data_IF_913764281646
#
_entry.id   IF_913764281646
#
_cell.length_a   1.000
_cell.length_b   1.000
_cell.length_c   1.000
_cell.angle_alpha   90.00
_cell.angle_beta   90.00
_cell.angle_gamma   90.00
#
_symmetry.space_group_name_H-M   'P 1'
#
loop_
_entity.id
_entity.type
_entity.pdbx_description
1 polymer ?
#
# COMPACT_ATOMS: atom_id res chain seq x y z
N UNK A 1 7.39 10.94 -19.06
CA UNK A 1 5.85 12.17 -19.16
C UNK A 1 5.41 11.77 -17.94
N UNK A 2 5.65 13.26 -17.30
CA UNK A 2 4.14 13.80 -16.06
C UNK A 2 2.97 13.45 -16.24
N UNK A 3 2.62 12.53 -16.08
CA UNK A 3 0.74 12.70 -16.34
C UNK A 3 0.36 13.58 -15.22
N UNK A 4 -0.03 14.85 -15.81
CA UNK A 4 -0.80 15.76 -14.99
C UNK A 4 -2.57 14.88 -14.98
N UNK A 5 -2.31 14.85 -13.71
CA UNK A 5 -3.88 14.64 -13.20
C UNK A 5 -4.73 16.04 -12.50
N UNK A 6 -6.10 15.59 -13.17
CA UNK A 6 -7.15 17.12 -12.82
C UNK A 6 -6.94 16.50 -11.00
N UNK A 7 -7.40 17.44 -10.73
CA UNK A 7 -7.70 17.78 -8.95
C UNK A 7 -8.75 16.54 -8.67
N UNK A 8 -10.54 16.52 -9.25
CA UNK A 8 -11.22 15.73 -9.51
C UNK A 8 -10.93 14.19 -9.41
N UNK A 9 -10.05 13.57 -9.79
CA UNK A 9 -9.56 12.41 -10.26
C UNK A 9 -8.92 11.71 -8.70
N UNK A 10 -8.58 12.43 -8.08
CA UNK A 10 -8.21 12.15 -6.64
C UNK A 10 -9.41 11.02 -5.95
N UNK A 11 -9.04 10.63 -5.21
CA UNK A 11 -10.09 9.75 -4.13
C UNK A 11 -9.75 10.29 -2.88
N UNK A 12 -10.91 10.08 -1.93
CA UNK A 12 -10.34 10.31 -0.69
C UNK A 12 -9.34 11.90 -0.26
N UNK A 13 -9.87 12.72 -1.00
CA UNK A 13 -9.07 13.85 -0.17
C UNK A 13 -9.66 14.31 1.17
N UNK A 14 -8.57 14.94 1.90
CA UNK A 14 -8.91 15.30 3.62
C UNK A 14 -9.14 14.14 4.20
N UNK A 15 -8.47 12.60 3.65
CA UNK A 15 -8.68 11.80 4.73
C UNK A 15 -7.78 11.89 6.13
N UNK A 16 -6.89 12.28 6.17
CA UNK A 16 -5.90 13.12 7.30
C UNK A 16 -6.51 13.71 8.41
N UNK A 17 -7.42 14.86 7.72
CA UNK A 17 -8.21 15.66 8.44
C UNK A 17 -9.60 14.92 8.75
N UNK A 18 -10.38 14.23 8.42
CA UNK A 18 -11.75 13.62 8.12
C UNK A 18 -11.65 11.88 8.15
N UNK A 19 -11.57 11.61 9.71
CA UNK A 19 -11.88 10.47 10.51
C UNK A 19 -13.33 9.41 9.44
N UNK A 20 -14.20 10.11 8.73
CA UNK A 20 -14.87 8.86 8.17
C UNK A 20 -14.32 8.78 6.26
N UNK A 21 -13.57 9.97 6.27
CA UNK A 21 -12.83 9.45 4.90
C UNK A 21 -11.81 8.35 5.42
N UNK A 22 -10.62 8.54 6.02
CA UNK A 22 -10.09 7.83 6.45
C UNK A 22 -10.66 6.24 6.70
N UNK A 23 -11.54 6.28 7.28
CA UNK A 23 -12.19 4.61 7.61
C UNK A 23 -12.65 4.27 5.98
N UNK A 24 -13.15 4.70 5.18
CA UNK A 24 -13.68 4.56 4.11
C UNK A 24 -12.45 4.25 3.11
N UNK A 25 -11.63 5.04 3.47
CA UNK A 25 -10.25 4.48 2.34
C UNK A 25 -9.36 3.46 3.20
N UNK A 26 -9.43 2.99 4.05
CA UNK A 26 -8.80 2.30 4.79
C UNK A 26 -9.72 0.50 4.67
N UNK A 27 -11.20 0.75 4.36
CA UNK A 27 -12.24 -0.36 4.01
C UNK A 27 -11.66 -0.21 2.32
N UNK A 28 -11.40 0.52 1.43
CA UNK A 28 -11.06 0.74 0.50
C UNK A 28 -10.30 -0.74 -0.05
N UNK A 29 -9.05 -0.06 0.68
CA UNK A 29 -8.25 -0.59 0.50
C UNK A 29 -8.34 -2.12 0.66
N UNK A 30 -8.65 -2.39 1.38
CA UNK A 30 -8.64 -3.61 1.72
C UNK A 30 -9.87 -4.56 0.78
N UNK A 31 -11.00 -3.90 0.49
CA UNK A 31 -11.77 -4.54 -0.04
C UNK A 31 -10.75 -5.09 -1.62
N UNK A 32 -10.36 -4.00 -2.29
CA UNK A 32 -9.22 -3.86 -3.25
C UNK A 32 -8.30 -5.01 -3.48
N UNK A 33 -7.25 -5.05 -2.01
CA UNK A 33 -6.50 -6.06 -2.15
C UNK A 33 -7.05 -7.43 -2.28
N UNK A 34 -7.87 -7.65 -1.18
CA UNK A 34 -8.47 -8.93 -0.91
C UNK A 34 -9.04 -9.58 -2.58
N UNK A 35 -9.76 -8.44 -3.50
CA UNK A 35 -10.27 -8.68 -4.41
C UNK A 35 -9.08 -8.95 -5.27
N UNK A 36 -8.01 -8.55 -5.54
CA UNK A 36 -6.99 -8.82 -6.35
C UNK A 36 -5.84 -10.10 -6.06
N UNK A 37 -5.80 -10.40 -4.99
CA UNK A 37 -5.53 -11.47 -3.89
C UNK A 37 -6.18 -12.83 -4.00
N UNK A 38 -5.96 -14.04 -4.31
CA UNK A 38 -6.32 -15.54 -4.09
C UNK A 38 -6.56 -15.07 -2.04
N UNK A 39 -7.84 -15.64 -1.64
CA UNK A 39 -7.93 -15.64 0.13
C UNK A 39 -6.75 -16.35 0.75
N UNK A 40 -6.07 -17.58 0.34
CA UNK A 40 -5.46 -18.06 0.61
C UNK A 40 -3.95 -17.34 0.79
N UNK A 41 -3.56 -16.23 -0.05
CA UNK A 41 -2.40 -15.54 0.10
C UNK A 41 -2.06 -14.62 1.19
N UNK A 42 -3.29 -14.49 1.59
CA UNK A 42 -3.01 -13.40 3.16
C UNK A 42 -3.08 -13.71 4.49
N UNK A 43 -1.85 -13.92 4.92
CA UNK A 43 -1.78 -14.68 6.35
C UNK A 43 -2.75 -13.67 6.91
N UNK A 44 -2.30 -12.47 7.46
CA UNK A 44 -2.58 -11.81 8.41
C UNK A 44 -3.05 -10.43 8.16
N UNK A 45 -3.74 -9.54 8.20
CA UNK A 45 -4.31 -7.84 7.91
C UNK A 45 -3.53 -7.44 9.13
N UNK A 46 -3.75 -6.01 8.70
CA UNK A 46 -2.69 -5.19 9.56
C UNK A 46 -2.15 -5.85 10.29
N UNK A 47 -1.04 -6.42 9.73
CA UNK A 47 0.36 -6.50 9.60
C UNK A 47 1.15 -5.74 11.00
N UNK A 48 0.82 -4.31 10.75
CA UNK A 48 1.72 -2.92 11.24
C UNK A 48 0.47 -2.39 11.84
N UNK A 49 0.58 -2.57 13.23
CA UNK A 49 -0.02 -1.74 14.24
C UNK A 49 -0.24 -0.47 13.73
N UNK A 50 -1.52 0.38 13.40
CA UNK A 50 -1.75 2.07 13.37
C UNK A 50 -2.27 2.80 14.34
N UNK A 51 -1.50 1.81 15.47
CA UNK A 51 -1.78 2.85 17.08
C UNK A 51 -1.08 2.99 17.99
N UNK A 52 -1.21 4.28 18.88
CA UNK A 52 -0.10 5.00 19.89
C UNK A 52 -0.29 3.10 20.71
N UNK A 53 0.62 3.09 21.80
CA UNK A 53 0.37 2.11 22.80
C UNK A 53 -0.44 2.30 23.96
N UNK A 54 -1.39 3.07 23.90
CA UNK A 54 -2.61 3.09 24.37
C UNK A 54 -3.77 3.05 23.68
N UNK A 55 -4.02 2.47 23.14
CA UNK A 55 -4.93 1.85 22.09
C UNK A 55 -5.36 2.94 20.82
N UNK A 56 -4.74 4.56 20.92
CA UNK A 56 -5.28 5.20 19.97
C UNK A 56 -4.58 5.34 18.78
N UNK A 57 -5.66 4.52 17.86
CA UNK A 57 -5.79 4.89 16.09
C UNK A 57 -4.89 5.92 16.04
N UNK A 58 -3.67 6.17 15.24
CA UNK A 58 -3.09 7.14 14.40
C UNK A 58 -3.59 7.03 13.19
N UNK A 59 -3.60 8.37 12.25
CA UNK A 59 -4.52 8.68 11.23
C UNK A 59 -3.26 9.60 10.02
N UNK A 60 -2.30 9.01 10.22
CA UNK A 60 -1.10 9.89 9.21
C UNK A 60 -1.08 8.92 7.91
N UNK A 61 -1.65 7.98 7.24
CA UNK A 61 -2.16 6.92 6.14
C UNK A 61 -0.52 6.26 6.03
N UNK A 62 -0.16 6.03 7.53
CA UNK A 62 0.98 5.13 7.43
C UNK A 62 1.22 4.01 7.93
N UNK A 63 0.74 3.06 7.99
CA UNK A 63 0.53 2.35 6.85
C UNK A 63 -1.52 2.72 6.67
N UNK A 64 -1.97 3.06 5.40
CA UNK A 64 -3.45 3.06 5.31
C UNK A 64 -3.82 1.85 5.20
N UNK A 65 -3.01 0.74 4.48
CA UNK A 65 -3.11 -0.27 4.68
C UNK A 65 -1.86 -1.69 4.78
N UNK A 66 -1.80 -2.27 5.25
CA UNK A 66 -1.06 -3.59 5.45
C UNK A 66 -1.14 -4.90 5.58
N UNK A 67 -0.70 -6.48 5.43
CA UNK A 67 -0.97 -7.52 5.18
C UNK A 67 0.41 -8.08 5.35
N UNK A 68 0.21 -8.73 5.89
CA UNK A 68 1.56 -10.01 5.89
C UNK A 68 0.70 -11.31 4.65
N UNK A 69 1.44 -11.49 3.93
CA UNK A 69 1.49 -12.66 2.89
C UNK A 69 2.48 -14.18 3.45
N UNK A 70 1.82 -15.32 3.27
CA UNK A 70 2.44 -16.70 3.20
C UNK A 70 4.27 -16.27 2.46
N UNK A 71 4.58 -17.41 2.74
CA UNK A 71 6.46 -16.99 2.45
C UNK A 71 7.25 -16.02 2.61
N UNK A 72 7.55 -15.50 4.15
CA UNK A 72 7.69 -14.63 4.44
C UNK A 72 7.92 -12.62 3.52
N UNK A 73 6.59 -12.75 3.16
CA UNK A 73 6.13 -11.12 2.24
C UNK A 73 5.09 -10.53 3.40
N UNK A 74 5.30 -9.28 3.16
CA UNK A 74 4.23 -8.34 3.66
C UNK A 74 4.16 -7.46 2.33
N UNK A 75 3.25 -6.77 2.51
CA UNK A 75 2.81 -5.36 1.88
C UNK A 75 2.21 -4.27 2.84
N UNK A 76 3.28 -3.18 2.26
CA UNK A 76 2.50 -1.76 3.47
C UNK A 76 2.19 -0.83 1.83
N UNK A 77 1.29 -0.01 2.16
CA UNK A 77 0.63 1.43 1.43
C UNK A 77 0.63 1.94 2.53
N UNK A 78 1.47 3.20 2.09
CA UNK A 78 1.81 4.38 2.45
C UNK A 78 0.69 5.18 1.40
N UNK A 79 -0.24 6.35 2.84
CA UNK A 79 -1.04 7.22 1.19
C UNK A 79 -1.04 8.59 1.79
N UNK A 80 -0.64 9.64 0.82
CA UNK A 80 -0.15 10.65 1.03
C UNK A 80 -1.64 11.59 0.66
N UNK A 81 -1.65 12.72 1.18
CA UNK A 81 -2.68 13.40 0.53
C UNK A 81 -2.42 14.41 -0.34
N UNK A 82 -3.01 14.49 -2.09
CA UNK A 82 -2.69 14.78 -3.36
C UNK A 82 -2.47 16.27 -2.90
N UNK A 83 -0.86 16.76 -2.86
CA UNK A 83 -0.44 17.82 -3.12
C UNK A 83 -0.27 18.77 -4.01
N UNK A 84 -0.51 18.00 -5.03
CA UNK A 84 -0.10 18.48 -6.43
C UNK A 84 -1.10 18.30 -7.50
N UNK A 85 -1.15 18.60 -8.76
CA UNK A 85 -1.85 18.38 -10.02
C UNK A 85 -1.10 17.34 -10.58
N UNK A 86 0.04 16.45 -9.93
CA UNK A 86 0.73 15.57 -10.47
C UNK A 86 0.58 14.45 -9.61
N UNK A 87 -0.01 13.16 -10.54
CA UNK A 87 0.34 11.70 -9.46
C UNK A 87 1.94 11.67 -9.02
N UNK A 88 1.27 11.25 -7.91
CA UNK A 88 3.05 10.91 -7.01
C UNK A 88 2.39 8.91 -6.80
N UNK A 89 3.37 8.71 -6.96
CA UNK A 89 3.51 6.65 -7.09
C UNK A 89 5.17 6.44 -6.65
N UNK A 90 5.16 5.67 -5.74
CA UNK A 90 6.86 5.03 -5.58
C UNK A 90 6.70 3.78 -5.25
N UNK A 91 7.29 2.72 -5.20
CA UNK A 91 7.72 1.89 -4.64
C UNK A 91 9.06 1.26 -4.62
N UNK A 92 9.33 0.29 -3.33
CA UNK A 92 10.24 -0.37 -3.04
C UNK A 92 10.54 -1.18 -2.58
N UNK A 93 11.35 -2.33 -2.14
CA UNK A 93 11.45 -3.75 -1.27
C UNK A 93 12.19 -3.40 -0.12
N UNK A 94 11.83 -3.67 1.03
CA UNK A 94 12.76 -3.33 2.02
C UNK A 94 12.57 -5.04 3.29
N UNK A 95 13.94 -5.25 3.66
CA UNK A 95 13.90 -6.10 4.97
C UNK A 95 13.67 -5.72 5.76
N UNK A 96 12.37 -6.78 6.46
CA UNK A 96 11.88 -6.15 7.88
C UNK A 96 11.58 -7.13 9.18
N UNK A 97 11.20 -7.01 10.00
CA UNK A 97 11.04 -8.25 11.36
C UNK A 97 9.68 -8.50 11.77
N UNK A 98 8.74 -10.01 12.15
CA UNK A 98 7.74 -9.63 12.45
C UNK A 98 7.90 -9.67 13.54
N UNK A 99 6.64 -9.84 14.68
CA UNK A 99 6.67 -10.30 16.12
C UNK A 99 7.68 -11.14 16.62
N UNK A 100 7.52 -12.04 15.67
CA UNK A 100 8.64 -13.26 16.47
C UNK A 100 10.03 -13.20 15.60
N UNK A 101 10.30 -12.25 15.23
CA UNK A 101 11.89 -11.81 15.11
C UNK A 101 12.49 -12.41 13.71
N UNK A 102 11.23 -13.10 12.60
CA UNK A 102 11.76 -13.76 11.68
C UNK A 102 11.86 -12.71 10.08
N UNK A 103 12.75 -12.86 9.67
CA UNK A 103 13.01 -11.57 8.54
C UNK A 103 11.72 -12.06 7.36
N UNK A 104 11.37 -10.57 6.66
CA UNK A 104 10.21 -10.59 5.87
C UNK A 104 10.82 -9.61 4.89
N UNK A 105 10.85 -10.07 3.41
CA UNK A 105 10.40 -8.82 2.71
C UNK A 105 9.40 -8.29 2.35
N UNK A 106 9.38 -6.55 2.76
CA UNK A 106 8.14 -6.17 2.37
C UNK A 106 8.09 -5.18 1.27
N UNK A 107 7.05 -5.47 0.55
CA UNK A 107 6.68 -4.54 -0.63
C UNK A 107 6.39 -3.33 0.37
N UNK A 108 6.56 -2.39 -0.18
CA UNK A 108 6.23 -0.87 0.38
C UNK A 108 5.98 0.12 -0.84
N UNK A 109 4.50 0.34 -0.82
CA UNK A 109 4.07 1.63 -2.10
C UNK A 109 3.45 2.78 -0.79
N UNK A 110 4.48 4.05 -1.77
CA UNK A 110 3.64 5.25 -1.20
C UNK A 110 3.14 5.79 -2.50
N UNK A 111 2.17 6.29 -2.46
CA UNK A 111 1.01 7.21 -3.63
C UNK A 111 0.14 7.98 -3.23
N UNK A 112 -0.66 8.94 -4.16
CA UNK A 112 -1.50 9.83 -3.67
C UNK A 112 -2.72 8.97 -4.93
N UNK A 113 -3.88 9.13 -3.83
CA UNK A 113 -4.69 7.89 -4.44
C UNK A 113 -5.51 8.43 -5.66
N UNK A 114 -5.04 7.68 -6.74
CA UNK A 114 -6.57 7.81 -8.26
C UNK A 114 -6.29 6.64 -8.38
N UNK A 115 -7.66 6.46 -9.90
CA UNK A 115 -8.18 5.31 -10.16
C UNK A 115 -6.33 4.33 -10.94
N UNK A 116 -5.85 5.79 -11.32
CA UNK A 116 -4.54 4.88 -12.14
C UNK A 116 -3.31 4.63 -11.17
N UNK A 117 -3.00 5.11 -9.83
CA UNK A 117 -2.17 4.59 -8.90
C UNK A 117 -2.72 3.94 -8.56
N UNK A 118 -4.06 3.31 -7.76
CA UNK A 118 -4.62 2.59 -7.36
C UNK A 118 -4.48 1.06 -8.71
N UNK A 119 -4.38 0.66 -9.68
CA UNK A 119 -4.13 -0.04 -10.78
C UNK A 119 -2.69 -0.03 -10.58
N UNK A 120 -1.78 0.64 -10.50
CA UNK A 120 -0.50 0.60 -10.79
C UNK A 120 -0.19 -0.76 -9.04
N UNK A 121 -0.60 -0.02 -8.15
CA UNK A 121 -0.31 -0.81 -6.60
C UNK A 121 -0.96 -1.82 -6.66
N UNK A 122 -2.17 -2.54 -7.32
CA UNK A 122 -2.68 -3.71 -7.17
C UNK A 122 -1.81 -4.49 -8.30
N UNK A 123 -1.53 -4.38 -9.53
CA UNK A 123 -0.21 -4.85 -10.15
C UNK A 123 0.86 -5.21 -9.65
N UNK A 124 1.70 -4.31 -8.90
CA UNK A 124 2.52 -4.91 -7.96
C UNK A 124 2.61 -5.36 -7.10
N UNK A 125 0.91 -5.43 -6.07
CA UNK A 125 0.61 -6.33 -5.08
C UNK A 125 0.76 -7.61 -5.57
N UNK A 126 -0.35 -7.91 -7.11
CA UNK A 126 -0.42 -9.02 -7.49
C UNK A 126 1.02 -9.89 -7.80
N UNK A 127 2.15 -9.29 -8.57
CA UNK A 127 3.06 -9.55 -8.73
C UNK A 127 3.99 -9.56 -7.89
N UNK A 128 4.16 -9.19 -6.15
CA UNK A 128 4.85 -9.62 -5.49
C UNK A 128 3.78 -11.14 -4.55
N UNK A 129 2.68 -10.68 -4.66
CA UNK A 129 2.15 -12.12 -3.84
C UNK A 129 2.50 -13.37 -5.14
N UNK A 130 2.76 -12.62 -5.85
CA UNK A 130 3.23 -14.01 -6.36
C UNK A 130 4.96 -14.30 -6.28
N UNK A 131 5.33 -15.57 -6.32
CA UNK A 131 6.55 -16.45 -6.10
C UNK A 131 7.76 -15.39 -6.90
N UNK A 132 8.19 -14.71 -6.96
CA UNK A 132 9.20 -13.26 -7.70
C UNK A 132 10.02 -13.47 -6.26
N UNK A 133 11.41 -13.24 -6.58
CA UNK A 133 12.33 -12.99 -5.30
C UNK A 133 12.05 -11.09 -5.58
N UNK A 134 12.97 -10.76 -4.35
CA UNK A 134 13.91 -9.34 -3.92
C UNK A 134 13.71 -8.95 -5.33
N UNK A 135 14.70 -9.05 -6.32
CA UNK A 135 15.60 -8.48 -7.30
C UNK A 135 15.04 -8.52 -8.36
N UNK A 136 13.82 -9.44 -8.52
CA UNK A 136 13.13 -9.22 -10.30
C UNK A 136 11.65 -8.56 -9.50
N UNK A 137 11.44 -8.01 -8.00
CA UNK A 137 10.40 -6.96 -7.68
C UNK A 137 10.91 -5.39 -8.26
N UNK A 138 12.66 -5.51 -7.44
CA UNK A 138 13.02 -4.32 -7.96
C UNK A 138 12.92 -3.72 -9.46
N UNK A 139 13.60 -4.52 -10.00
CA UNK A 139 12.93 -4.61 -12.00
C UNK A 139 12.14 -4.26 -12.43
N UNK A 140 10.77 -5.14 -11.52
CA UNK A 140 9.73 -4.75 -12.08
C UNK A 140 9.35 -3.30 -11.93
N UNK A 141 9.70 -2.75 -10.47
CA UNK A 141 8.93 -1.49 -10.19
C UNK A 141 10.03 -0.61 -10.68
N UNK A 142 11.02 -0.31 -11.45
CA UNK A 142 11.79 0.51 -12.03
C UNK A 142 10.81 0.48 -13.84
N UNK A 143 10.38 -0.95 -14.51
CA UNK A 143 10.00 -0.96 -15.27
C UNK A 143 8.44 -0.03 -15.44
N UNK A 144 7.80 -0.02 -14.13
CA UNK A 144 6.44 0.28 -13.93
C UNK A 144 5.94 1.75 -13.52
N UNK A 145 7.08 2.85 -12.99
CA UNK A 145 6.85 3.35 -12.06
C UNK A 145 7.88 4.79 -13.10
N UNK A 146 8.88 4.06 -13.72
CA UNK A 146 9.67 5.04 -14.80
C UNK A 146 9.39 5.36 -15.81
#
# INVERSE_FOLDING_TARGET
MVAVVREKDFLYKNFLVKKMIYNQNESYWKRYVRNALEPKVIEHESWLENEYANGTKIYDGNPIYSAKLHNQKAIRIIQEEPESDTRQIAAWVEETEDEHENKIEELVISLELTRDTRKLALELIKEWASKISMQKMLLLIEEKID
#
